data_IF_141038026017
#
_entry.id   IF_141038026017
#
_cell.length_a   1.000
_cell.length_b   1.000
_cell.length_c   1.000
_cell.angle_alpha   90.00
_cell.angle_beta   90.00
_cell.angle_gamma   90.00
#
_symmetry.space_group_name_H-M   'P 1'
#
loop_
_entity.id
_entity.type
_entity.pdbx_description
1 polymer ?
#
# COMPACT_ATOMS: atom_id res chain seq x y z
N UNK A 1 -11.79 18.45 -43.26
CA UNK A 1 -12.16 18.68 -41.76
C UNK A 1 -13.19 19.39 -41.50
N UNK A 2 -14.10 19.43 -40.76
CA UNK A 2 -14.77 20.65 -40.74
C UNK A 2 -14.86 21.21 -39.65
N UNK A 3 -14.42 22.63 -39.64
CA UNK A 3 -14.58 23.71 -38.52
C UNK A 3 -16.03 24.41 -38.29
N UNK A 4 -16.94 23.26 -37.58
CA UNK A 4 -18.36 23.84 -37.14
C UNK A 4 -18.31 25.05 -35.72
N UNK A 5 -17.97 25.83 -36.26
CA UNK A 5 -17.77 26.95 -34.80
C UNK A 5 -19.77 27.28 -34.47
N UNK A 6 -20.22 26.58 -33.72
CA UNK A 6 -21.23 26.81 -32.72
C UNK A 6 -21.19 27.89 -31.59
N UNK A 7 -21.59 29.03 -32.41
CA UNK A 7 -21.36 30.43 -31.78
C UNK A 7 -22.45 30.65 -30.63
N UNK A 8 -22.59 29.68 -29.36
CA UNK A 8 -23.38 29.88 -28.40
C UNK A 8 -22.40 30.13 -27.17
N UNK A 9 -21.37 31.22 -26.85
CA UNK A 9 -21.13 31.76 -25.55
C UNK A 9 -19.75 31.30 -25.90
N UNK A 10 -18.47 32.15 -25.36
CA UNK A 10 -17.32 31.80 -24.72
C UNK A 10 -16.89 30.22 -24.49
N UNK A 11 -17.54 29.29 -24.49
CA UNK A 11 -17.18 27.95 -24.12
C UNK A 11 -17.07 27.01 -25.38
N UNK A 12 -16.02 26.60 -25.34
CA UNK A 12 -15.31 25.86 -26.20
C UNK A 12 -16.19 24.46 -26.02
N UNK A 13 -16.19 23.83 -26.82
CA UNK A 13 -16.36 22.34 -26.91
C UNK A 13 -16.08 21.62 -27.97
N UNK A 14 -15.97 20.21 -27.78
CA UNK A 14 -15.18 19.35 -29.57
C UNK A 14 -15.74 18.25 -29.17
N UNK A 15 -16.26 17.69 -30.26
CA UNK A 15 -16.64 16.76 -30.59
C UNK A 15 -16.51 15.58 -31.21
N UNK A 16 -17.25 14.77 -31.34
CA UNK A 16 -16.63 13.43 -31.71
C UNK A 16 -17.72 12.00 -32.28
N UNK A 17 -17.36 11.35 -32.23
CA UNK A 17 -18.28 9.99 -32.96
C UNK A 17 -18.35 8.93 -31.71
N UNK A 18 -19.43 8.36 -31.22
CA UNK A 18 -19.54 6.98 -30.61
C UNK A 18 -19.59 5.78 -31.33
N UNK A 19 -19.43 5.02 -30.79
CA UNK A 19 -18.96 3.35 -31.58
C UNK A 19 -20.36 2.98 -32.51
N UNK A 20 -21.39 3.74 -32.40
CA UNK A 20 -23.06 3.67 -33.39
C UNK A 20 -22.61 4.89 -34.35
N UNK A 21 -21.33 5.15 -34.61
CA UNK A 21 -21.39 6.53 -35.43
C UNK A 21 -22.29 7.70 -35.16
N UNK A 22 -22.57 7.83 -33.83
CA UNK A 22 -23.14 9.53 -33.67
C UNK A 22 -22.57 10.25 -32.81
N UNK A 23 -22.68 11.58 -33.39
CA UNK A 23 -21.84 12.87 -32.78
C UNK A 23 -22.39 12.68 -31.20
N UNK A 24 -21.32 13.58 -30.47
CA UNK A 24 -21.22 13.79 -29.26
C UNK A 24 -20.46 14.52 -28.95
N UNK A 25 -20.86 15.18 -27.62
CA UNK A 25 -19.77 16.21 -27.29
C UNK A 25 -18.59 15.22 -26.34
N UNK A 26 -17.43 15.98 -26.86
CA UNK A 26 -16.00 15.53 -25.76
C UNK A 26 -16.05 16.13 -24.62
N UNK A 27 -15.67 15.24 -23.42
CA UNK A 27 -15.46 16.25 -22.33
C UNK A 27 -13.83 16.32 -21.84
N UNK A 28 -13.31 17.15 -21.67
CA UNK A 28 -11.92 17.48 -22.11
C UNK A 28 -11.53 18.79 -20.57
N UNK A 29 -10.45 18.37 -20.17
CA UNK A 29 -9.81 19.33 -18.87
C UNK A 29 -9.25 20.33 -19.97
N UNK A 30 -9.47 21.05 -19.16
CA UNK A 30 -8.91 22.96 -18.76
C UNK A 30 -7.83 23.04 -18.19
N UNK A 31 -6.75 23.20 -18.90
CA UNK A 31 -5.56 23.75 -18.49
C UNK A 31 -5.47 25.03 -17.74
N UNK A 32 -4.85 25.73 -17.21
CA UNK A 32 -4.99 26.78 -16.58
C UNK A 32 -3.53 27.65 -17.02
N UNK A 33 -3.80 29.00 -17.47
CA UNK A 33 -2.94 29.77 -17.85
C UNK A 33 -1.74 29.59 -17.83
N UNK A 34 -1.14 28.86 -16.26
CA UNK A 34 -0.09 29.10 -16.36
C UNK A 34 0.96 27.71 -16.56
N UNK A 35 -0.11 26.75 -16.99
CA UNK A 35 0.12 25.50 -17.26
C UNK A 35 0.67 25.81 -19.27
N UNK A 36 -0.34 26.24 -19.64
CA UNK A 36 -0.20 26.65 -20.73
C UNK A 36 0.85 27.45 -21.23
N UNK A 37 0.88 28.78 -20.33
CA UNK A 37 2.62 29.33 -20.69
C UNK A 37 3.98 28.48 -20.53
N UNK A 38 3.74 27.68 -19.42
CA UNK A 38 5.19 26.76 -19.25
C UNK A 38 5.24 25.60 -20.23
N UNK A 39 4.10 25.10 -20.52
CA UNK A 39 4.03 24.29 -21.90
C UNK A 39 4.89 25.29 -23.60
N UNK A 40 4.18 26.59 -23.46
CA UNK A 40 5.09 27.32 -24.41
C UNK A 40 6.35 27.85 -24.58
N UNK A 41 6.70 28.24 -23.04
CA UNK A 41 8.17 28.30 -22.48
C UNK A 41 9.47 26.68 -22.73
N UNK A 42 8.44 25.90 -22.48
CA UNK A 42 9.53 24.31 -22.60
C UNK A 42 9.67 24.13 -24.18
N UNK A 43 8.52 24.80 -24.82
CA UNK A 43 8.70 24.21 -26.46
C UNK A 43 9.36 24.68 -26.92
N UNK A 44 9.12 26.68 -26.63
CA UNK A 44 10.38 27.56 -27.38
C UNK A 44 11.87 27.36 -26.86
N UNK A 45 12.39 26.53 -25.73
CA UNK A 45 13.95 26.19 -25.40
C UNK A 45 14.63 25.39 -26.59
N UNK A 46 13.43 24.89 -27.52
CA UNK A 46 13.59 23.62 -28.42
C UNK A 46 13.99 24.64 -29.95
N UNK A 47 13.39 25.40 -30.05
CA UNK A 47 13.02 26.31 -31.25
C UNK A 47 14.33 27.18 -31.57
N UNK A 48 15.24 27.70 -30.77
CA UNK A 48 15.99 28.78 -31.07
C UNK A 48 17.25 28.90 -30.78
N UNK A 49 18.25 28.16 -30.31
CA UNK A 49 19.02 28.73 -30.24
C UNK A 49 20.43 29.11 -30.95
N UNK A 50 20.02 30.34 -31.59
CA UNK A 50 21.03 31.03 -31.96
C UNK A 50 22.88 30.88 -31.05
N UNK A 51 23.79 31.11 -31.26
CA UNK A 51 25.00 30.44 -30.44
C UNK A 51 25.20 31.92 -29.87
N UNK A 52 24.72 32.67 -28.86
CA UNK A 52 25.29 33.82 -27.98
C UNK A 52 25.86 33.24 -27.18
N UNK A 53 27.67 33.98 -27.06
CA UNK A 53 28.25 33.86 -26.44
C UNK A 53 27.97 33.88 -24.44
N UNK A 54 28.43 32.69 -24.10
CA UNK A 54 28.83 32.64 -22.22
C UNK A 54 30.06 31.90 -22.14
N UNK A 55 30.50 32.69 -21.74
CA UNK A 55 32.53 31.73 -21.47
C UNK A 55 32.25 30.70 -20.64
N UNK A 56 32.63 29.16 -21.08
CA UNK A 56 33.30 28.60 -20.26
C UNK A 56 33.24 28.16 -18.91
N UNK A 57 32.73 27.37 -17.48
CA UNK A 57 32.82 27.60 -16.39
C UNK A 57 34.25 26.59 -16.40
N UNK A 58 35.28 27.26 -16.35
CA UNK A 58 36.79 26.38 -16.36
C UNK A 58 36.56 26.12 -14.97
N UNK A 59 36.94 25.00 -14.24
CA UNK A 59 37.17 24.26 -13.27
C UNK A 59 37.05 24.61 -12.21
N UNK A 60 36.35 23.81 -11.10
CA UNK A 60 36.80 23.27 -9.85
C UNK A 60 35.78 21.74 -9.68
N UNK A 61 36.45 20.52 -9.57
CA UNK A 61 35.66 19.46 -9.20
C UNK A 61 35.32 18.82 -9.22
N UNK A 62 35.53 17.77 -9.33
CA UNK A 62 35.35 16.33 -8.95
C UNK A 62 33.23 15.50 -9.45
N UNK A 63 33.80 14.94 -10.79
CA UNK A 63 32.70 14.00 -11.20
C UNK A 63 32.19 12.97 -9.60
N UNK A 64 31.75 13.91 -8.77
CA UNK A 64 31.32 12.16 -8.09
C UNK A 64 29.87 11.04 -8.55
N UNK A 65 29.56 10.61 -9.46
CA UNK A 65 30.00 9.23 -9.45
C UNK A 65 28.76 8.75 -8.81
N UNK A 66 27.97 8.16 -9.78
CA UNK A 66 26.87 7.46 -9.72
C UNK A 66 26.99 6.24 -8.55
N UNK A 67 27.74 6.37 -8.15
CA UNK A 67 28.29 5.04 -6.69
C UNK A 67 27.69 5.58 -5.51
N UNK A 68 27.38 6.90 -5.13
CA UNK A 68 26.77 8.02 -3.91
C UNK A 68 25.78 7.34 -3.80
N UNK A 69 24.60 6.99 -4.96
CA UNK A 69 23.24 6.91 -5.08
C UNK A 69 23.41 5.45 -4.99
N UNK A 70 24.00 4.23 -5.28
CA UNK A 70 23.51 2.98 -4.94
C UNK A 70 24.05 2.83 -3.74
N UNK A 71 24.94 3.20 -2.85
CA UNK A 71 25.53 2.35 -1.41
C UNK A 71 24.09 3.38 -0.71
N UNK A 72 23.10 4.27 -1.19
CA UNK A 72 22.00 4.54 -0.33
C UNK A 72 21.16 3.48 -0.16
N UNK A 73 20.63 3.43 -1.72
CA UNK A 73 19.76 2.14 -1.93
C UNK A 73 20.01 0.65 -1.24
N UNK A 74 21.20 0.47 -1.28
CA UNK A 74 21.48 -0.81 -0.67
C UNK A 74 21.65 -0.69 0.88
N UNK A 75 22.25 0.30 1.49
CA UNK A 75 21.88 0.23 3.04
C UNK A 75 20.05 0.45 3.10
N UNK A 76 19.34 0.85 2.50
CA UNK A 76 17.91 1.30 2.67
C UNK A 76 17.37 -0.41 2.61
N UNK A 77 17.84 -1.15 1.56
CA UNK A 77 17.38 -2.68 1.45
C UNK A 77 17.80 -3.83 2.59
N UNK A 78 18.81 -2.96 3.56
CA UNK A 78 19.28 -3.95 4.48
C UNK A 78 18.58 -3.27 5.90
N UNK A 79 18.02 -2.35 5.72
CA UNK A 79 16.94 -1.85 6.86
C UNK A 79 15.88 -2.29 6.71
N UNK A 80 15.24 -2.51 5.37
CA UNK A 80 13.77 -3.44 4.95
C UNK A 80 13.82 -4.67 5.28
N UNK A 81 14.81 -5.22 5.37
CA UNK A 81 15.29 -6.61 5.27
C UNK A 81 15.41 -7.21 6.95
N UNK A 82 16.18 -5.96 7.65
CA UNK A 82 16.01 -6.24 9.14
C UNK A 82 14.34 -6.14 9.34
N UNK A 83 13.55 -5.30 9.32
CA UNK A 83 12.60 -4.65 10.04
C UNK A 83 11.76 -6.01 9.16
N UNK A 84 11.52 -6.13 8.41
CA UNK A 84 10.97 -7.91 8.05
C UNK A 84 11.21 -8.65 8.75
N UNK A 85 12.37 -9.55 9.17
CA UNK A 85 13.10 -10.05 9.84
C UNK A 85 12.43 -9.76 11.64
N UNK A 86 12.41 -8.62 12.30
CA UNK A 86 12.14 -8.56 13.29
C UNK A 86 10.77 -8.48 13.57
N UNK A 87 9.73 -8.71 12.54
CA UNK A 87 8.33 -8.34 12.27
C UNK A 87 8.21 -9.79 12.38
N UNK A 88 8.75 -10.70 11.23
CA UNK A 88 8.61 -12.37 11.26
C UNK A 88 8.87 -13.30 12.86
N UNK A 89 9.46 -12.86 13.08
CA UNK A 89 10.29 -13.00 14.78
C UNK A 89 9.25 -12.88 15.90
N UNK A 90 8.57 -11.28 15.40
CA UNK A 90 7.29 -11.00 17.02
C UNK A 90 6.01 -11.51 16.18
N UNK A 91 6.10 -12.09 15.06
CA UNK A 91 4.53 -12.59 14.60
C UNK A 91 4.85 -14.59 14.94
N UNK A 92 5.69 -14.91 14.69
CA UNK A 92 6.61 -16.17 15.83
C UNK A 92 5.94 -16.15 17.28
N UNK A 93 6.92 -15.66 17.70
CA UNK A 93 6.57 -15.37 19.57
C UNK A 93 5.25 -15.28 19.62
N UNK A 94 4.17 -14.43 19.01
CA UNK A 94 2.68 -13.53 19.22
C UNK A 94 2.12 -15.06 19.50
N UNK A 95 2.30 -15.55 18.06
CA UNK A 95 1.61 -17.39 17.78
C UNK A 95 1.88 -18.22 18.68
N UNK A 96 3.30 -18.18 19.34
CA UNK A 96 3.49 -19.21 20.58
C UNK A 96 3.35 -19.18 21.62
N UNK A 97 2.73 -17.58 22.27
CA UNK A 97 2.42 -17.36 23.59
C UNK A 97 1.15 -17.71 23.77
N UNK A 98 0.09 -17.37 22.46
CA UNK A 98 -1.17 -17.54 22.17
C UNK A 98 -1.29 -18.95 22.25
N UNK A 99 -0.31 -20.09 21.38
CA UNK A 99 -0.35 -21.68 21.27
C UNK A 99 -0.45 -21.87 22.90
N UNK A 100 0.60 -21.24 23.46
CA UNK A 100 1.01 -22.13 24.59
C UNK A 100 -0.40 -21.64 25.58
N UNK A 101 -0.64 -20.40 25.66
CA UNK A 101 -1.93 -20.07 26.45
C UNK A 101 -3.10 -20.99 26.51
N UNK A 102 -3.29 -21.04 24.98
CA UNK A 102 -4.70 -22.23 24.66
C UNK A 102 -4.40 -23.64 25.16
N UNK A 103 -2.98 -23.79 24.69
CA UNK A 103 -2.91 -25.23 25.59
C UNK A 103 -2.95 -25.35 27.14
N UNK A 104 -2.49 -24.24 27.77
CA UNK A 104 -2.45 -24.27 29.32
C UNK A 104 -3.97 -24.11 29.53
N UNK A 105 -4.95 -23.02 29.17
CA UNK A 105 -6.12 -23.31 29.41
C UNK A 105 -7.04 -24.97 29.16
N UNK A 106 -6.90 -25.35 27.75
CA UNK A 106 -7.04 -26.73 27.41
C UNK A 106 -6.62 -27.65 28.50
N UNK A 107 -5.76 -27.76 29.44
CA UNK A 107 -5.00 -28.65 30.15
C UNK A 107 -6.02 -28.27 31.98
N UNK A 108 -5.60 -27.20 31.60
CA UNK A 108 -7.00 -26.68 33.39
C UNK A 108 -8.39 -27.32 32.94
N UNK A 109 -8.62 -26.97 32.04
CA UNK A 109 -10.10 -27.07 31.87
C UNK A 109 -10.72 -28.29 31.72
N UNK A 110 -9.44 -29.66 31.69
CA UNK A 110 -9.27 -30.85 31.06
C UNK A 110 -9.04 -31.61 32.71
N UNK A 111 -8.62 -31.16 33.69
CA UNK A 111 -7.68 -31.70 34.87
C UNK A 111 -9.79 -31.28 35.66
N UNK A 112 -9.68 -30.11 35.78
CA UNK A 112 -11.28 -29.64 36.18
C UNK A 112 -12.34 -30.65 36.03
N UNK A 113 -12.46 -31.22 34.75
CA UNK A 113 -13.65 -31.62 34.31
C UNK A 113 -13.35 -33.39 34.85
N UNK A 114 -12.09 -33.68 34.71
CA UNK A 114 -11.47 -35.57 35.53
C UNK A 114 -11.79 -35.12 36.79
N UNK A 115 -11.83 -33.73 37.57
CA UNK A 115 -12.34 -33.43 39.22
C UNK A 115 -13.85 -33.74 39.41
N UNK A 116 -14.31 -33.41 38.68
CA UNK A 116 -15.72 -33.61 38.62
C UNK A 116 -16.60 -34.42 38.18
N UNK A 117 -15.50 -35.27 37.24
CA UNK A 117 -16.40 -37.07 37.13
C UNK A 117 -15.52 -37.93 38.31
N UNK A 118 -14.72 -37.50 39.47
CA UNK A 118 -14.51 -38.52 39.83
C UNK A 118 -15.21 -38.02 40.99
N UNK A 119 -15.50 -37.09 41.49
CA UNK A 119 -16.53 -36.63 41.92
C UNK A 119 -18.23 -37.06 42.39
N UNK A 120 -18.29 -36.84 41.17
CA UNK A 120 -19.80 -37.51 40.54
C UNK A 120 -19.90 -39.29 40.44
N UNK A 121 -18.36 -39.80 40.02
CA UNK A 121 -19.00 -41.48 40.41
C UNK A 121 -18.56 -41.20 41.90
N UNK A 122 -17.96 -40.67 42.61
CA UNK A 122 -18.15 -41.33 44.13
C UNK A 122 -19.37 -40.53 44.43
N UNK A 123 -19.89 -39.53 44.45
CA UNK A 123 -21.45 -39.11 44.97
C UNK A 123 -22.43 -40.16 44.33
N UNK A 124 -22.54 -41.11 42.89
CA UNK A 124 -23.20 -42.04 42.51
C UNK A 124 -23.48 -43.03 43.14
N UNK A 125 -21.81 -43.68 43.31
CA UNK A 125 -21.78 -44.77 44.50
C UNK A 125 -22.34 -44.24 46.15
N UNK A 126 -22.37 -43.52 46.78
CA UNK A 126 -22.97 -43.42 48.09
C UNK A 126 -24.30 -43.51 47.65
N UNK A 127 -24.91 -42.89 46.84
CA UNK A 127 -26.35 -42.83 46.47
C UNK A 127 -27.05 -44.13 46.05
N UNK A 128 -26.18 -45.25 45.47
CA UNK A 128 -26.44 -46.29 45.15
C UNK A 128 -27.15 -47.47 46.36
N UNK A 129 -26.08 -47.28 47.27
CA UNK A 129 -25.13 -47.85 49.02
C UNK A 129 -26.81 -47.33 49.57
N UNK A 130 -26.96 -46.32 49.20
CA UNK A 130 -28.43 -45.77 50.04
C UNK A 130 -29.77 -46.25 49.90
N UNK A 131 -30.07 -46.99 48.13
CA UNK A 131 -31.01 -47.33 47.89
C UNK A 131 -31.36 -48.83 47.37
N UNK A 132 -29.99 -49.80 47.67
CA UNK A 132 -29.81 -51.06 47.91
C UNK A 132 -29.87 -51.43 49.73
N UNK A 133 -30.19 -50.27 50.65
CA UNK A 133 -29.97 -50.80 51.83
C UNK A 133 -32.10 -50.42 52.70
N UNK A 134 -32.81 -50.46 51.72
CA UNK A 134 -34.04 -50.31 51.80
C UNK A 134 -34.94 -51.38 51.73
#
# INVERSE_FOLDING_TARGET
MGSGESSHGNRKVSFGLDEQERVRVLQGIRLSEDVVNRMKETSQLKGDQKPSSFPPPSSRGTASAPQAAEGKYEREQALVQEELLRLAKREREAASDSLSTILQREKNSTNEERQKAVQLVGTKQRISRQEEGL
#
